data_IF_716054724891
#
_entry.id   IF_716054724891
#
_cell.length_a   1.000
_cell.length_b   1.000
_cell.length_c   1.000
_cell.angle_alpha   90.00
_cell.angle_beta   90.00
_cell.angle_gamma   90.00
#
_symmetry.space_group_name_H-M   'P 1'
#
loop_
_entity.id
_entity.type
_entity.pdbx_description
1 polymer ?
#
# COMPACT_ATOMS: atom_id res chain seq x y z
N UNK A 1 -19.20 1.42 17.69
CA UNK A 1 -17.85 0.76 17.81
C UNK A 1 -17.79 -0.43 17.24
N UNK A 2 -16.90 -0.95 16.14
CA UNK A 2 -17.36 -2.29 15.31
C UNK A 2 -15.81 -2.52 15.60
N UNK A 3 -16.09 -3.98 15.41
CA UNK A 3 -14.70 -5.13 15.32
C UNK A 3 -14.70 -5.12 13.72
N UNK A 4 -13.30 -5.46 13.52
CA UNK A 4 -12.73 -5.18 11.90
C UNK A 4 -12.40 -6.56 11.68
N UNK A 5 -12.94 -7.06 10.69
CA UNK A 5 -12.32 -8.80 10.25
C UNK A 5 -11.81 -8.46 9.42
N UNK A 6 -10.34 -8.40 8.88
CA UNK A 6 -9.07 -8.57 7.96
C UNK A 6 -9.50 -8.84 7.07
N UNK A 7 -9.56 -10.36 7.41
CA UNK A 7 -9.85 -11.56 6.61
C UNK A 7 -10.91 -11.63 5.83
N UNK A 8 -12.22 -11.26 6.65
CA UNK A 8 -13.47 -10.74 5.61
C UNK A 8 -13.67 -9.64 5.03
N UNK A 9 -13.02 -8.61 4.96
CA UNK A 9 -12.96 -7.66 4.73
C UNK A 9 -12.19 -7.49 3.28
N UNK A 10 -10.98 -8.44 3.25
CA UNK A 10 -9.77 -8.55 2.37
C UNK A 10 -10.69 -9.59 1.15
N UNK A 11 -11.77 -10.38 1.92
CA UNK A 11 -12.85 -11.36 0.79
C UNK A 11 -13.41 -10.73 0.15
N UNK A 12 -13.92 -9.49 0.39
CA UNK A 12 -14.68 -8.39 -0.39
C UNK A 12 -13.92 -7.94 -1.39
N UNK A 13 -12.62 -7.78 -1.56
CA UNK A 13 -12.06 -7.17 -2.94
C UNK A 13 -11.53 -8.22 -3.58
N UNK A 14 -12.01 -7.93 -5.12
CA UNK A 14 -11.94 -8.76 -6.22
C UNK A 14 -10.68 -7.77 -7.24
N UNK A 15 -9.93 -7.11 -7.60
CA UNK A 15 -9.22 -6.23 -7.73
C UNK A 15 -7.73 -6.26 -7.29
N UNK A 16 -7.05 -5.62 -8.07
CA UNK A 16 -5.40 -5.40 -7.71
C UNK A 16 -5.44 -3.61 -8.00
N UNK A 17 -4.49 -3.15 -6.74
CA UNK A 17 -4.03 -1.66 -6.83
C UNK A 17 -4.91 -0.93 -6.85
N UNK A 18 -5.96 -1.32 -6.10
CA UNK A 18 -6.90 -0.40 -5.48
C UNK A 18 -7.46 -0.27 -4.47
N UNK A 19 -6.82 0.08 -3.68
CA UNK A 19 -6.78 0.35 -1.93
C UNK A 19 -8.29 0.99 -1.65
N UNK A 20 -9.02 -0.06 -0.22
CA UNK A 20 -10.50 0.16 -0.12
C UNK A 20 -10.22 0.62 1.25
N UNK A 21 -10.66 1.65 2.11
CA UNK A 21 -10.72 2.17 3.23
C UNK A 21 -11.42 1.76 4.28
N UNK A 22 -11.43 0.54 5.15
CA UNK A 22 -11.61 -0.45 6.33
C UNK A 22 -11.88 0.75 7.49
N UNK A 23 -10.92 2.10 7.71
CA UNK A 23 -11.08 2.39 9.23
C UNK A 23 -10.33 3.69 9.07
N UNK A 24 -10.64 4.88 9.65
CA UNK A 24 -10.37 6.26 9.92
C UNK A 24 -10.40 6.35 11.07
N UNK A 25 -8.72 7.06 11.74
CA UNK A 25 -8.48 7.53 13.40
C UNK A 25 -7.79 8.34 12.88
N UNK A 26 -7.65 9.58 14.06
CA UNK A 26 -6.84 10.85 13.70
C UNK A 26 -6.61 11.12 12.53
N UNK A 27 -6.89 11.39 11.68
CA UNK A 27 -6.53 11.88 9.92
C UNK A 27 -5.99 10.66 9.24
N UNK A 28 -6.04 9.28 9.63
CA UNK A 28 -4.75 8.39 9.09
C UNK A 28 -6.06 6.97 8.72
N UNK A 29 -5.93 6.88 7.76
CA UNK A 29 -6.35 5.53 6.90
C UNK A 29 -6.00 4.57 7.18
N UNK A 30 -6.46 3.79 7.71
CA UNK A 30 -6.46 2.09 7.40
C UNK A 30 -7.10 1.84 5.73
N UNK A 31 -6.10 1.11 5.01
CA UNK A 31 -6.46 0.89 3.60
C UNK A 31 -6.07 -1.17 3.59
N UNK A 32 -6.98 -1.01 3.06
CA UNK A 32 -6.84 -2.68 2.81
C UNK A 32 -6.59 -3.02 0.88
N UNK A 33 -5.77 -3.54 0.29
CA UNK A 33 -5.61 -4.38 -0.69
C UNK A 33 -4.68 -5.03 -1.25
N UNK A 34 -5.20 -5.38 -2.54
CA UNK A 34 -4.50 -6.68 -3.34
C UNK A 34 -3.39 -6.15 -3.72
N UNK A 35 -2.04 -6.75 -4.17
CA UNK A 35 -1.05 -6.48 -4.83
C UNK A 35 -1.00 -7.20 -5.77
N UNK A 36 0.10 -7.60 -7.13
CA UNK A 36 0.03 -8.64 -8.23
C UNK A 36 0.62 -8.12 -8.96
N UNK A 37 1.97 -8.33 -9.11
CA UNK A 37 2.60 -7.68 -10.54
C UNK A 37 2.95 -6.91 -9.74
N UNK A 38 4.26 -5.90 -10.44
CA UNK A 38 4.81 -4.64 -10.65
C UNK A 38 3.71 -3.30 -10.58
N UNK A 39 4.00 -2.51 -9.09
CA UNK A 39 3.60 -1.23 -9.18
C UNK A 39 4.21 -0.33 -9.68
N UNK A 40 4.14 1.41 -9.94
CA UNK A 40 5.00 2.40 -10.41
C UNK A 40 5.74 2.42 -9.79
N UNK A 41 7.15 3.44 -9.90
CA UNK A 41 7.27 4.01 -9.52
C UNK A 41 7.40 5.22 -9.03
N UNK A 42 7.09 5.12 -7.57
CA UNK A 42 6.69 6.52 -7.31
C UNK A 42 7.37 7.32 -5.81
N UNK A 43 6.87 8.32 -5.41
CA UNK A 43 7.40 8.82 -4.18
C UNK A 43 6.23 10.03 -3.65
N UNK A 44 5.75 10.39 -2.30
CA UNK A 44 4.98 11.06 -1.66
C UNK A 44 5.61 12.30 -1.05
N UNK A 45 5.54 13.47 -1.46
CA UNK A 45 6.26 14.70 -0.90
C UNK A 45 6.49 14.74 1.02
N UNK A 46 5.00 14.17 0.93
CA UNK A 46 4.39 14.67 2.66
C UNK A 46 4.29 14.09 3.13
N UNK A 47 3.91 12.63 3.05
CA UNK A 47 2.95 11.33 3.44
C UNK A 47 4.78 10.32 3.78
N UNK A 48 4.44 9.59 5.34
CA UNK A 48 4.84 8.38 5.25
C UNK A 48 3.95 7.31 4.85
N UNK A 49 4.45 6.23 4.39
CA UNK A 49 3.30 5.45 4.47
C UNK A 49 3.84 3.88 4.73
N UNK A 50 3.04 3.01 5.99
CA UNK A 50 3.35 1.65 6.28
C UNK A 50 2.64 1.02 5.62
N UNK A 51 3.26 0.43 5.49
CA UNK A 51 2.98 -1.39 4.75
C UNK A 51 2.88 -2.53 5.29
N UNK A 52 1.86 -3.39 6.26
CA UNK A 52 1.73 -4.45 6.65
C UNK A 52 1.45 -5.67 5.70
N UNK A 53 2.28 -6.73 5.69
CA UNK A 53 1.55 -8.06 4.58
C UNK A 53 0.70 -8.88 5.93
N UNK A 54 -0.66 -9.28 5.40
CA UNK A 54 -1.41 -9.76 6.12
C UNK A 54 -1.59 -11.26 5.40
N UNK A 55 -1.15 -11.65 4.53
CA UNK A 55 -1.17 -13.12 3.70
C UNK A 55 -0.26 -12.87 2.39
N UNK A 56 0.85 -13.43 1.97
CA UNK A 56 1.59 -13.76 1.28
C UNK A 56 2.75 -12.86 1.44
N UNK A 57 3.40 -12.61 0.50
CA UNK A 57 4.55 -11.89 0.53
C UNK A 57 5.05 -10.64 -0.38
N UNK A 58 5.58 -9.35 -0.61
CA UNK A 58 5.72 -8.78 -1.57
C UNK A 58 7.45 -8.48 -1.24
N UNK A 59 7.64 -7.76 -2.23
CA UNK A 59 9.36 -6.67 -2.34
C UNK A 59 9.22 -5.14 -2.53
N UNK A 60 9.23 -4.79 -1.58
CA UNK A 60 9.79 -2.95 -1.93
C UNK A 60 10.95 -2.91 -2.40
N UNK A 61 10.85 -2.66 -3.77
CA UNK A 61 12.17 -1.83 -3.99
C UNK A 61 12.07 -0.35 -4.12
N UNK A 62 13.41 -0.11 -3.91
CA UNK A 62 13.55 1.49 -3.57
C UNK A 62 14.88 1.88 -3.77
N UNK A 63 15.36 3.36 -4.54
CA UNK A 63 16.28 3.65 -5.15
C UNK A 63 16.36 5.36 -4.89
N UNK A 64 17.63 5.71 -5.16
CA UNK A 64 18.29 6.90 -4.93
C UNK A 64 18.92 7.10 -6.22
N UNK A 65 19.33 8.45 -6.77
CA UNK A 65 20.24 8.56 -8.07
C UNK A 65 21.19 7.47 -7.85
N UNK A 66 21.84 6.88 -7.51
CA UNK A 66 23.17 5.70 -7.72
C UNK A 66 22.82 4.59 -7.45
N UNK A 67 21.93 4.05 -6.58
CA UNK A 67 21.66 3.00 -6.22
C UNK A 67 19.94 2.27 -6.31
N UNK A 68 19.57 0.89 -6.77
CA UNK A 68 18.42 0.04 -6.39
C UNK A 68 18.71 -1.08 -5.25
N UNK A 69 17.55 -0.78 -4.69
CA UNK A 69 17.54 -1.93 -3.45
C UNK A 69 15.95 -2.74 -3.34
N UNK A 70 16.06 -3.68 -2.71
CA UNK A 70 14.91 -4.22 -2.57
C UNK A 70 14.84 -4.79 -1.33
N UNK A 71 13.65 -5.18 -0.64
CA UNK A 71 13.96 -5.69 0.43
C UNK A 71 12.17 -6.59 0.96
N UNK A 72 12.35 -7.99 1.05
CA UNK A 72 11.19 -8.92 0.94
C UNK A 72 10.50 -8.91 2.52
N UNK A 73 8.89 -8.12 2.00
CA UNK A 73 8.16 -8.26 3.43
C UNK A 73 7.21 -9.26 3.14
N UNK A 74 7.05 -10.37 4.60
CA UNK A 74 6.74 -11.36 5.05
C UNK A 74 5.49 -10.88 5.59
N UNK A 75 4.07 -12.23 5.47
CA UNK A 75 2.82 -12.18 6.37
C UNK A 75 3.28 -11.96 7.73
N UNK A 76 2.80 -10.75 8.24
CA UNK A 76 3.45 -10.30 9.67
C UNK A 76 4.28 -9.53 10.07
N UNK A 77 4.72 -8.59 9.13
CA UNK A 77 5.96 -8.04 8.70
C UNK A 77 5.62 -6.70 8.02
N UNK A 78 6.11 -5.39 8.96
CA UNK A 78 5.74 -4.35 8.15
C UNK A 78 7.21 -3.70 7.67
N UNK A 79 6.66 -2.23 6.92
CA UNK A 79 7.77 -1.21 6.59
C UNK A 79 7.30 -0.16 6.79
N UNK A 80 7.96 0.73 6.81
CA UNK A 80 7.22 2.10 7.12
C UNK A 80 8.55 2.93 5.77
N UNK A 81 7.72 3.43 4.65
CA UNK A 81 8.15 4.07 3.60
C UNK A 81 8.06 5.58 4.40
N UNK A 82 10.26 6.03 4.59
CA UNK A 82 9.27 7.57 4.39
C UNK A 82 9.13 8.51 3.13
N UNK A 83 8.65 9.35 3.50
CA UNK A 83 8.38 10.74 2.82
C UNK A 83 9.25 11.10 1.74
N UNK A 84 8.93 11.26 0.48
CA UNK A 84 10.31 11.40 -0.88
C UNK A 84 11.35 10.38 -0.65
N UNK A 85 11.19 8.98 -0.78
CA UNK A 85 11.71 7.70 -0.92
C UNK A 85 11.19 7.16 -2.16
N UNK A 86 12.10 7.40 -3.29
CA UNK A 86 11.39 6.85 -4.44
C UNK A 86 10.93 5.17 -4.17
N UNK A 87 10.09 4.59 -4.55
CA UNK A 87 9.60 3.12 -3.94
C UNK A 87 8.74 2.65 -5.11
N UNK A 88 8.52 1.09 -5.07
CA UNK A 88 7.75 0.58 -6.10
C UNK A 88 7.62 -1.19 -5.18
N UNK A 89 6.17 -1.19 -5.06
CA UNK A 89 5.85 -2.81 -4.47
C UNK A 89 6.00 -3.52 -5.61
N UNK A 90 6.37 -4.63 -5.17
CA UNK A 90 6.26 -5.94 -6.62
C UNK A 90 5.88 -7.21 -5.94
N UNK A 91 4.65 -7.80 -6.07
CA UNK A 91 4.03 -8.96 -5.39
C UNK A 91 4.43 -10.02 -6.54
N UNK A 92 5.10 -10.98 -6.92
CA UNK A 92 5.01 -11.99 -7.79
C UNK A 92 3.84 -13.10 -7.90
N UNK A 93 3.10 -13.16 -6.38
CA UNK A 93 1.71 -14.00 -6.48
C UNK A 93 1.08 -12.59 -5.80
N UNK A 94 -0.06 -13.10 -6.14
CA UNK A 94 -0.92 -12.58 -5.02
C UNK A 94 -0.79 -11.80 -3.32
N UNK A 95 -0.84 -10.82 -3.06
CA UNK A 95 -0.59 -10.62 -1.70
C UNK A 95 -1.68 -9.55 -0.79
N UNK A 96 -2.03 -9.82 0.27
CA UNK A 96 -2.81 -8.85 0.83
C UNK A 96 -2.03 -8.09 1.68
N UNK A 97 -2.32 -6.79 1.33
CA UNK A 97 -1.72 -5.84 2.25
C UNK A 97 -2.40 -4.55 3.02
N UNK A 98 -1.85 -4.20 4.04
CA UNK A 98 -3.12 -3.22 5.15
C UNK A 98 -1.68 -2.26 4.94
N UNK A 99 -2.41 -0.82 4.48
CA UNK A 99 -1.76 0.30 4.42
C UNK A 99 -2.39 1.34 5.46
N UNK A 100 -1.46 2.02 6.41
CA UNK A 100 -1.75 3.07 7.54
C UNK A 100 -0.81 4.27 7.06
N UNK A 101 -1.78 5.44 6.25
CA UNK A 101 -1.05 6.08 6.24
C UNK A 101 -2.41 7.52 6.20
N UNK A 102 -1.81 9.39 6.26
CA UNK A 102 -2.42 10.14 5.90
C UNK A 102 -3.96 10.36 5.05
N UNK A 103 -4.55 10.63 5.54
CA UNK A 103 -5.86 10.16 3.84
C UNK A 103 -5.69 11.47 3.11
N UNK A 104 -4.55 12.35 3.00
CA UNK A 104 -4.33 13.16 2.14
C UNK A 104 -3.13 12.56 0.99
N UNK A 105 -3.11 10.90 1.39
CA UNK A 105 -2.24 9.90 0.44
C UNK A 105 -2.53 9.24 -0.92
N UNK A 106 -2.32 9.81 -2.24
CA UNK A 106 -2.49 9.70 -3.08
C UNK A 106 -1.63 8.04 -3.38
N UNK A 107 -2.76 6.78 -4.02
CA UNK A 107 -2.13 5.76 -4.09
C UNK A 107 -0.37 5.72 -5.06
N UNK A 108 -0.55 6.72 -6.25
CA UNK A 108 0.46 6.58 -6.84
C UNK A 108 1.60 7.79 -6.77
N UNK A 109 0.88 8.50 -5.75
CA UNK A 109 1.86 9.61 -5.26
C UNK A 109 2.38 11.00 -6.40
N UNK A 110 3.89 10.87 -6.74
CA UNK A 110 3.83 11.86 -7.65
C UNK A 110 3.88 11.57 -9.01
N UNK A 111 3.33 10.19 -9.26
CA UNK A 111 2.98 9.62 -10.74
C UNK A 111 1.29 9.58 -11.06
N UNK A 112 0.70 10.18 -12.36
CA UNK A 112 -0.51 9.76 -12.56
C UNK A 112 -0.54 9.11 -13.76
N UNK A 113 -1.06 7.47 -13.66
CA UNK A 113 -1.25 7.22 -15.05
C UNK A 113 -2.90 5.80 -14.37
N UNK A 114 -2.79 4.87 -14.68
CA UNK A 114 -3.84 4.12 -15.48
C UNK A 114 -4.12 3.33 -14.10
N UNK A 115 -3.48 3.06 -13.05
CA UNK A 115 -3.23 2.96 -11.70
C UNK A 115 -3.58 3.71 -10.42
N UNK A 116 -3.89 5.01 -10.75
CA UNK A 116 -4.16 5.84 -10.07
C UNK A 116 -5.52 6.38 -9.76
N UNK A 117 -6.04 6.32 -8.03
CA UNK A 117 -7.00 5.87 -7.89
C UNK A 117 -7.45 7.24 -6.86
N UNK A 118 -8.62 8.32 -7.63
CA UNK A 118 -8.32 9.73 -6.99
C UNK A 118 -9.23 9.26 -5.30
N UNK A 119 -10.23 8.64 -5.62
CA UNK A 119 -11.62 8.49 -4.66
C UNK A 119 -11.15 6.71 -4.54
N UNK A 120 -11.42 6.85 -3.32
CA UNK A 120 -11.59 5.17 -2.63
C UNK A 120 -12.32 4.91 -1.94
N UNK A 121 -13.03 3.07 -2.39
CA UNK A 121 -14.23 2.99 -1.80
C UNK A 121 -13.96 2.75 0.00
N UNK A 122 -14.64 2.57 0.49
CA UNK A 122 -14.70 2.59 2.19
C UNK A 122 -15.64 0.78 2.13
N UNK A 123 -14.87 0.49 3.05
CA UNK A 123 -15.57 -1.36 3.05
C UNK A 123 -15.83 -1.49 4.49
#
# INVERSE_FOLDING_TARGET
MNKINLSQKLSLIKDHWNPHIAAELNGQYVKLVKFQGPFTWHHHENEDELFMVVKGRFRMEYRDAETEQSIWIEAGEMIVVPRGVEHRPVADDECEVLLFEPVSTLNTGNTENELTRKELSHI
#
